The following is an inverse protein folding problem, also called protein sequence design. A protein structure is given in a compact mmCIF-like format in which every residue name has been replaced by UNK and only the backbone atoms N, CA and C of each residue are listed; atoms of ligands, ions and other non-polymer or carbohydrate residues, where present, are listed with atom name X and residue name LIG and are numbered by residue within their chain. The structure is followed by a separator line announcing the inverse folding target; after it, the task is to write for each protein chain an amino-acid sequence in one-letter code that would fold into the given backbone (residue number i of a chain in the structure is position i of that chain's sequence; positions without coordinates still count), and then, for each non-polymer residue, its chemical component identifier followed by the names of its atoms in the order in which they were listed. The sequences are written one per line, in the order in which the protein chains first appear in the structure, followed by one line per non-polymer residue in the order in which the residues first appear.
data_IF_556881465989
#
_entry.id   IF_556881465989
#
_cell.length_a   1.000
_cell.length_b   1.000
_cell.length_c   1.000
_cell.angle_alpha   90.00
_cell.angle_beta   90.00
_cell.angle_gamma   90.00
#
_symmetry.space_group_name_H-M   'P 1'
#
loop_
_entity.id
_entity.type
_entity.pdbx_description
1 polymer ?
#
# COMPACT_ATOMS: atom_id res chain seq x y z
N UNK A 1 -41.69 -14.80 1.33
CA UNK A 1 -41.91 -14.06 -0.15
C UNK A 1 -41.62 -12.62 -0.29
N UNK A 2 -40.59 -11.64 0.06
CA UNK A 2 -40.46 -10.13 0.99
C UNK A 2 -40.41 -9.86 -0.97
N UNK A 3 -41.35 -9.17 -1.66
CA UNK A 3 -41.81 -8.41 -2.78
C UNK A 3 -40.98 -7.03 -2.89
N UNK A 4 -39.91 -6.77 -3.35
CA UNK A 4 -38.84 -5.49 -3.42
C UNK A 4 -39.89 -4.60 -4.12
N UNK A 5 -39.94 -3.59 -3.62
CA UNK A 5 -40.02 -2.38 -4.64
C UNK A 5 -39.02 -2.15 -6.10
N UNK A 6 -39.84 -1.30 -7.04
CA UNK A 6 -39.49 -1.29 -8.22
C UNK A 6 -38.58 -0.66 -8.51
N UNK A 7 -38.30 0.32 -7.26
CA UNK A 7 -36.92 1.60 -6.86
C UNK A 7 -35.64 0.59 -6.48
N UNK A 8 -36.16 -0.64 -5.44
CA UNK A 8 -35.24 -1.54 -5.35
C UNK A 8 -34.51 -2.39 -5.80
N UNK A 9 -35.34 -2.85 -6.99
CA UNK A 9 -34.86 -3.96 -8.21
C UNK A 9 -34.52 -3.08 -9.10
N UNK A 10 -34.34 -1.48 -9.51
CA UNK A 10 -33.95 -0.59 -10.51
C UNK A 10 -32.60 -0.27 -10.02
N UNK A 11 -32.53 -0.11 -8.34
CA UNK A 11 -30.63 0.07 -7.98
C UNK A 11 -30.13 -1.18 -7.89
N UNK A 12 -30.51 -2.33 -7.31
CA UNK A 12 -30.01 -3.49 -7.66
C UNK A 12 -29.17 -3.83 -9.04
N UNK A 13 -30.53 -3.85 -9.60
CA UNK A 13 -29.66 -3.93 -11.56
C UNK A 13 -28.70 -3.37 -11.93
N UNK A 14 -29.04 -1.80 -11.64
CA UNK A 14 -27.81 -1.00 -12.09
C UNK A 14 -26.74 -0.85 -11.35
N UNK A 15 -26.73 -1.33 -10.05
CA UNK A 15 -25.64 -1.29 -9.16
C UNK A 15 -24.69 -3.09 -9.81
N UNK A 16 -25.38 -3.88 -10.55
CA UNK A 16 -25.13 -5.37 -10.99
C UNK A 16 -24.15 -4.62 -12.41
N UNK A 17 -24.95 -3.61 -13.29
CA UNK A 17 -24.36 -3.24 -14.25
C UNK A 17 -22.66 -2.49 -13.82
N UNK A 18 -22.89 -1.65 -13.03
CA UNK A 18 -21.77 -0.78 -12.34
C UNK A 18 -20.73 -1.50 -12.13
N UNK A 19 -21.06 -2.84 -11.34
CA UNK A 19 -19.89 -3.66 -10.67
C UNK A 19 -19.27 -4.69 -12.01
N UNK A 20 -20.16 -4.74 -12.96
CA UNK A 20 -19.87 -5.79 -14.17
C UNK A 20 -19.14 -4.82 -14.96
N UNK A 21 -19.37 -3.33 -15.24
CA UNK A 21 -18.81 -2.57 -16.21
C UNK A 21 -16.96 -1.94 -15.05
N UNK A 22 -17.14 -2.39 -13.91
CA UNK A 22 -16.15 -2.17 -13.49
C UNK A 22 -14.95 -3.27 -13.05
N UNK A 23 -15.85 -4.60 -13.42
CA UNK A 23 -14.81 -5.84 -13.65
C UNK A 23 -14.30 -5.63 -14.68
N UNK A 24 -14.67 -5.27 -16.01
CA UNK A 24 -14.80 -5.21 -17.12
C UNK A 24 -13.32 -4.52 -17.31
N UNK A 25 -13.37 -2.74 -16.62
CA UNK A 25 -12.19 -2.10 -16.86
C UNK A 25 -10.96 -2.25 -15.72
N UNK A 26 -11.70 -3.27 -15.17
CA UNK A 26 -10.27 -4.03 -14.19
C UNK A 26 -9.27 -4.62 -15.01
N UNK A 27 -10.19 -5.78 -15.61
CA UNK A 27 -9.58 -7.08 -16.74
C UNK A 27 -8.51 -5.93 -17.61
N UNK A 28 -9.22 -5.32 -18.04
CA UNK A 28 -8.44 -4.11 -19.40
C UNK A 28 -7.13 -3.55 -18.65
N UNK A 29 -7.35 -3.48 -17.53
CA UNK A 29 -6.11 -2.71 -17.00
C UNK A 29 -5.23 -3.26 -17.08
N UNK A 30 -5.44 -4.52 -16.19
CA UNK A 30 -4.57 -5.47 -15.92
C UNK A 30 -4.15 -5.79 -17.28
N UNK A 31 -4.79 -5.99 -18.56
CA UNK A 31 -4.18 -6.54 -19.88
C UNK A 31 -3.64 -5.44 -20.56
N UNK A 32 -3.59 -3.67 -20.31
CA UNK A 32 -2.89 -3.16 -20.93
C UNK A 32 -1.55 -3.01 -19.90
N UNK A 33 -1.34 -3.25 -18.87
CA UNK A 33 0.01 -3.50 -18.09
C UNK A 33 0.71 -4.47 -18.30
N UNK A 34 0.16 -5.66 -18.93
CA UNK A 34 1.12 -7.14 -19.12
C UNK A 34 1.39 -6.61 -20.88
N UNK A 35 1.61 -5.43 -21.00
CA UNK A 35 1.89 -5.09 -22.58
C UNK A 35 2.37 -3.80 -22.26
N UNK A 36 2.28 -3.34 -21.31
CA UNK A 36 2.93 -2.25 -21.51
C UNK A 36 4.67 -2.42 -20.66
N UNK A 37 5.62 -1.68 -21.63
CA UNK A 37 6.79 -2.42 -21.63
C UNK A 37 7.75 -2.06 -20.32
N UNK A 38 7.25 -0.92 -19.12
CA UNK A 38 8.03 -1.24 -18.19
C UNK A 38 7.94 -2.31 -17.49
N UNK A 39 6.56 -2.79 -17.65
CA UNK A 39 5.83 -4.15 -16.83
C UNK A 39 6.05 -5.32 -17.34
N UNK A 40 5.67 -5.29 -19.01
CA UNK A 40 5.86 -6.43 -19.47
C UNK A 40 7.31 -7.97 -19.07
N UNK A 41 7.56 -6.88 -19.25
CA UNK A 41 8.77 -8.35 -18.90
C UNK A 41 8.96 -8.71 -17.43
N UNK A 42 8.84 -8.04 -16.48
CA UNK A 42 8.86 -8.47 -15.40
C UNK A 42 7.66 -9.32 -14.58
N UNK A 43 6.35 -9.14 -15.10
CA UNK A 43 5.02 -9.54 -15.14
C UNK A 43 5.19 -11.09 -16.08
N UNK A 44 5.32 -11.03 -17.51
CA UNK A 44 6.08 -12.34 -18.36
C UNK A 44 6.59 -13.05 -17.39
N UNK A 45 8.03 -12.76 -16.79
CA UNK A 45 8.60 -13.53 -16.24
C UNK A 45 8.17 -14.14 -14.84
N UNK A 46 7.37 -13.24 -13.72
CA UNK A 46 6.94 -13.84 -12.55
C UNK A 46 5.74 -15.14 -12.97
N UNK A 47 4.75 -14.80 -14.20
CA UNK A 47 3.86 -15.73 -14.59
C UNK A 47 4.06 -17.19 -14.79
N UNK A 48 5.40 -16.95 -15.59
CA UNK A 48 6.17 -18.25 -16.13
C UNK A 48 6.68 -18.78 -15.32
N UNK A 49 6.94 -18.33 -13.80
CA UNK A 49 7.40 -18.94 -12.71
C UNK A 49 6.32 -19.41 -12.26
N UNK A 50 5.02 -19.39 -12.46
CA UNK A 50 4.18 -20.37 -11.76
C UNK A 50 3.95 -21.11 -12.76
N UNK A 51 3.51 -22.43 -11.52
CA UNK A 51 3.31 -23.80 -12.37
C UNK A 51 1.72 -23.66 -13.34
N UNK A 52 1.95 -23.59 -14.99
CA UNK A 52 0.82 -23.52 -15.50
C UNK A 52 -0.17 -22.67 -15.53
N UNK A 53 0.09 -21.44 -15.06
CA UNK A 53 -0.81 -20.21 -14.98
C UNK A 53 -0.64 -19.33 -17.02
N UNK A 54 -1.83 -19.47 -17.35
CA UNK A 54 -1.72 -18.58 -18.12
C UNK A 54 -2.20 -16.98 -18.39
N UNK A 55 -1.76 -16.22 -18.94
CA UNK A 55 -2.20 -14.85 -19.26
C UNK A 55 -3.79 -14.59 -18.56
N UNK A 56 -4.57 -15.24 -19.17
CA UNK A 56 -5.71 -14.97 -19.10
C UNK A 56 -6.55 -15.99 -17.47
N UNK A 57 -6.10 -16.91 -16.97
CA UNK A 57 -6.25 -17.11 -15.77
C UNK A 57 -5.47 -16.18 -14.44
N UNK A 58 -4.50 -15.66 -15.14
CA UNK A 58 -3.66 -14.32 -14.16
C UNK A 58 -4.73 -13.39 -14.19
N UNK A 59 -5.17 -12.57 -15.42
CA UNK A 59 -6.12 -11.73 -15.47
C UNK A 59 -7.47 -12.18 -14.49
N UNK A 60 -7.68 -13.44 -14.83
CA UNK A 60 -9.29 -13.54 -13.62
C UNK A 60 -8.92 -13.32 -12.19
N UNK A 61 -7.45 -13.67 -11.56
CA UNK A 61 -7.37 -14.14 -10.28
C UNK A 61 -6.92 -13.35 -9.71
N UNK A 62 -6.20 -11.84 -10.37
CA UNK A 62 -5.81 -10.95 -10.23
C UNK A 62 -7.16 -9.78 -9.90
N UNK A 63 -8.00 -9.65 -10.90
CA UNK A 63 -9.09 -8.94 -10.85
C UNK A 63 -10.33 -9.51 -9.87
N UNK A 64 -10.03 -10.61 -9.45
CA UNK A 64 -11.04 -10.94 -8.43
C UNK A 64 -9.94 -10.53 -7.12
N UNK A 65 -9.26 -11.00 -6.75
CA UNK A 65 -8.05 -10.45 -5.32
C UNK A 65 -8.31 -8.87 -5.47
N UNK A 66 -8.27 -8.07 -6.58
CA UNK A 66 -8.56 -6.66 -6.23
C UNK A 66 -9.89 -6.01 -5.84
N UNK A 67 -10.62 -7.23 -6.09
CA UNK A 67 -12.10 -6.68 -5.10
C UNK A 67 -12.54 -5.39 -6.12
N UNK A 68 -12.13 -5.15 -7.54
CA UNK A 68 -12.56 -3.82 -8.34
C UNK A 68 -11.72 -2.95 -7.74
N UNK A 69 -10.44 -3.24 -6.89
CA UNK A 69 -9.52 -1.81 -6.72
C UNK A 69 -8.40 -1.44 -7.40
N UNK A 70 -8.48 -0.23 -8.29
CA UNK A 70 -7.73 -0.01 -9.06
C UNK A 70 -6.47 0.46 -7.93
N UNK A 71 -6.21 0.64 -7.22
CA UNK A 71 -5.57 1.23 -6.45
C UNK A 71 -4.25 -0.30 -5.66
N UNK A 72 -4.81 -1.01 -5.42
CA UNK A 72 -4.28 -2.57 -5.42
C UNK A 72 -3.72 -2.78 -6.76
N UNK A 73 -4.56 -2.76 -7.65
CA UNK A 73 -3.76 -2.97 -8.88
C UNK A 73 -2.05 -2.40 -9.25
N UNK A 74 -2.43 -0.82 -9.09
CA UNK A 74 -1.47 0.11 -8.91
C UNK A 74 -0.02 -0.09 -8.15
N UNK A 75 -0.76 -1.06 -6.93
CA UNK A 75 0.31 -1.92 -6.04
C UNK A 75 1.07 -2.95 -6.11
N UNK A 76 0.23 -3.81 -6.62
CA UNK A 76 1.00 -5.03 -6.91
C UNK A 76 1.10 -5.78 -8.50
N UNK A 77 0.34 -4.78 -9.48
CA UNK A 77 1.19 -5.24 -10.93
C UNK A 77 2.79 -5.08 -10.35
N UNK A 78 3.19 -3.39 -10.30
CA UNK A 78 4.66 -3.23 -9.98
C UNK A 78 5.68 -4.17 -9.50
N UNK A 79 5.18 -4.22 -8.19
CA UNK A 79 5.68 -5.38 -7.16
C UNK A 79 5.84 -6.61 -7.50
N UNK A 80 5.13 -7.45 -8.56
CA UNK A 80 4.80 -8.14 -9.27
C UNK A 80 6.37 -8.04 -10.32
N UNK A 81 6.08 -7.23 -11.08
CA UNK A 81 7.30 -6.88 -12.36
C UNK A 81 8.65 -6.77 -12.04
N UNK A 82 8.89 -6.38 -10.56
CA UNK A 82 9.76 -5.66 -9.57
C UNK A 82 10.46 -6.96 -8.98
N UNK A 83 9.44 -8.08 -9.03
CA UNK A 83 10.18 -9.23 -8.24
C UNK A 83 9.94 -9.59 -6.99
N UNK A 84 9.39 -8.11 -6.29
CA UNK A 84 8.80 -8.41 -4.89
C UNK A 84 8.12 -9.57 -4.38
N UNK A 85 7.61 -10.06 -5.57
CA UNK A 85 6.69 -11.43 -5.33
C UNK A 85 7.63 -12.76 -5.79
N UNK A 86 8.98 -13.17 -6.11
CA UNK A 86 9.30 -13.81 -6.58
C UNK A 86 9.29 -15.33 -6.02
N UNK A 87 8.79 -14.99 -5.39
CA UNK A 87 9.21 -16.45 -4.27
C UNK A 87 7.56 -16.89 -3.79
N UNK A 88 6.42 -15.95 -4.21
CA UNK A 88 4.96 -16.38 -3.53
C UNK A 88 4.54 -17.18 -4.56
N UNK A 89 3.58 -18.03 -4.62
CA UNK A 89 2.44 -18.51 -5.45
C UNK A 89 1.64 -17.46 -5.80
N UNK A 90 0.72 -17.76 -6.81
CA UNK A 90 -0.39 -16.65 -7.26
C UNK A 90 -1.77 -16.64 -5.81
N UNK A 91 -1.89 -17.87 -5.48
CA UNK A 91 -2.87 -18.16 -4.24
C UNK A 91 -2.22 -17.40 -2.93
N UNK A 92 -0.92 -17.23 -2.64
CA UNK A 92 -0.67 -15.99 -1.66
C UNK A 92 -0.25 -14.70 -1.76
N UNK A 93 -1.14 -14.33 -3.21
CA UNK A 93 -1.06 -12.88 -3.21
C UNK A 93 -2.12 -11.95 -2.35
N UNK A 94 -1.82 -11.19 -1.68
CA UNK A 94 -2.96 -10.20 -0.93
C UNK A 94 -4.60 -10.00 -1.57
N UNK A 95 -5.11 -10.26 -0.85
CA UNK A 95 -6.76 -10.59 -1.68
C UNK A 95 -7.25 -8.98 -0.98
N UNK A 96 -7.68 -7.87 -1.66
CA UNK A 96 -7.80 -6.12 -1.62
C UNK A 96 -6.86 -5.25 -1.42
N UNK A 97 -7.20 -4.36 -0.93
CA UNK A 97 -5.90 -2.87 -0.51
C UNK A 97 -5.38 -3.67 0.73
N UNK A 98 -6.31 -3.52 1.88
CA UNK A 98 -6.36 -3.59 2.88
C UNK A 98 -5.00 -4.71 3.13
N UNK A 99 -5.40 -5.99 2.50
CA UNK A 99 -4.77 -7.03 2.88
C UNK A 99 -3.13 -6.80 2.51
N UNK A 100 -3.24 -6.38 1.04
CA UNK A 100 -2.01 -5.88 -0.03
C UNK A 100 -1.31 -5.07 1.15
N UNK A 101 -1.85 -4.20 2.00
CA UNK A 101 -1.28 -3.03 3.38
C UNK A 101 -0.50 -4.06 4.20
N UNK A 102 -1.42 -4.69 4.69
CA UNK A 102 -1.00 -5.82 6.11
C UNK A 102 0.19 -6.44 5.67
N UNK A 103 0.40 -7.18 4.26
CA UNK A 103 0.75 -7.98 3.92
C UNK A 103 2.38 -7.63 3.81
N UNK A 104 2.26 -6.28 3.49
CA UNK A 104 3.27 -5.37 2.78
C UNK A 104 4.07 -4.94 4.75
N UNK A 105 3.52 -4.85 5.48
CA UNK A 105 3.44 -4.17 7.03
C UNK A 105 4.47 -5.48 7.49
N UNK A 106 3.67 -6.53 7.22
CA UNK A 106 4.82 -8.08 7.63
C UNK A 106 5.57 -8.18 7.03
N UNK A 107 5.93 -8.26 5.97
CA UNK A 107 6.54 -8.26 5.15
C UNK A 107 8.27 -7.67 5.21
N UNK A 108 8.10 -6.38 5.59
CA UNK A 108 8.77 -5.15 6.41
C UNK A 108 9.20 -5.68 7.77
N UNK A 109 8.45 -6.71 8.39
CA UNK A 109 9.57 -7.22 9.85
C UNK A 109 8.72 -6.31 10.61
N UNK A 110 7.46 -4.94 10.90
CA UNK A 110 6.78 -4.51 11.49
C UNK A 110 6.04 -5.41 12.44
N UNK A 111 6.17 -6.65 12.31
CA UNK A 111 5.56 -7.42 13.69
C UNK A 111 6.51 -8.00 13.83
N UNK A 112 7.78 -8.13 13.77
CA UNK A 112 8.92 -9.12 14.49
C UNK A 112 8.84 -9.19 15.78
N UNK A 113 9.17 -9.61 16.72
CA UNK A 113 9.39 -9.93 18.34
C UNK A 113 10.76 -9.95 18.62
N UNK A 114 11.38 -9.10 19.27
CA UNK A 114 10.47 -7.67 19.63
C UNK A 114 10.39 -7.06 18.45
N UNK A 115 8.96 -6.25 19.13
CA UNK A 115 8.81 -4.97 17.82
C UNK A 115 9.35 -4.04 17.47
N UNK A 116 9.67 -3.97 16.12
CA UNK A 116 10.80 -2.58 15.86
C UNK A 116 10.43 -1.15 16.28
N UNK A 117 10.01 -1.06 16.84
CA UNK A 117 9.80 0.04 17.63
C UNK A 117 10.04 1.57 16.60
N UNK A 118 11.39 1.19 16.21
CA UNK A 118 12.34 2.72 15.97
C UNK A 118 12.32 2.58 14.39
N UNK A 119 11.36 1.39 13.69
CA UNK A 119 11.14 1.73 11.89
C UNK A 119 10.01 1.93 11.95
N UNK A 120 8.65 1.50 12.98
CA UNK A 120 7.32 2.04 13.13
C UNK A 120 7.44 2.91 13.80
N UNK A 121 7.81 3.99 14.52
CA UNK A 121 8.35 5.38 14.69
C UNK A 121 8.54 6.27 13.21
N UNK A 122 9.02 5.64 12.81
CA UNK A 122 9.65 6.44 11.71
C UNK A 122 8.44 6.85 10.29
N UNK A 123 8.05 5.65 10.49
CA UNK A 123 6.61 5.63 9.46
C UNK A 123 5.42 5.99 9.56
N UNK A 124 5.42 6.00 10.92
CA UNK A 124 3.95 6.84 11.81
C UNK A 124 4.64 8.72 11.37
N UNK A 125 5.79 9.08 11.81
CA UNK A 125 6.00 10.28 11.61
C UNK A 125 6.06 10.93 10.10
N UNK A 126 6.35 9.71 9.21
CA UNK A 126 6.14 10.32 7.41
C UNK A 126 4.71 10.09 7.37
N UNK A 127 3.50 9.66 8.08
CA UNK A 127 2.51 9.60 8.13
C UNK A 127 2.15 10.85 8.46
N UNK A 128 1.97 11.21 9.86
CA UNK A 128 1.74 12.87 10.19
C UNK A 128 2.46 13.45 9.43
N UNK A 129 3.88 13.73 8.73
CA UNK A 129 4.04 14.68 8.10
C UNK A 129 3.09 15.01 6.51
N UNK A 130 2.37 15.67 6.59
CA UNK A 130 1.72 15.84 5.20
C UNK A 130 2.28 16.29 3.55
N UNK A 131 3.36 16.84 4.18
CA UNK A 131 4.24 17.47 3.33
C UNK A 131 5.31 16.50 3.10
N UNK A 132 6.10 16.19 1.60
CA UNK A 132 7.21 15.75 1.83
C UNK A 132 8.54 16.79 2.66
N UNK A 133 9.18 15.19 3.64
CA UNK A 133 10.09 15.66 4.11
C UNK A 133 11.73 15.24 4.10
N UNK A 134 12.72 15.70 4.17
CA UNK A 134 14.12 15.38 3.87
C UNK A 134 13.85 14.29 5.45
N UNK A 135 14.99 13.28 4.73
CA UNK A 135 15.40 12.23 6.00
C UNK A 135 15.79 12.79 7.05
N UNK A 136 16.60 14.04 7.20
CA UNK A 136 16.93 14.57 8.02
C UNK A 136 15.77 15.36 9.27
N UNK A 137 14.61 15.64 8.48
CA UNK A 137 13.00 15.99 9.49
C UNK A 137 12.73 14.51 9.61
N UNK A 138 12.76 13.75 8.72
CA UNK A 138 12.59 12.49 9.30
C UNK A 138 13.23 11.78 10.52
N UNK A 139 14.31 12.03 10.42
CA UNK A 139 15.50 11.71 11.52
C UNK A 139 14.65 12.77 12.69
N UNK A 140 14.95 14.24 13.27
CA UNK A 140 14.72 14.54 13.24
C UNK A 140 13.11 14.28 14.54
N UNK A 141 11.94 14.16 13.95
CA UNK A 141 11.17 13.84 14.65
C UNK A 141 10.56 12.82 15.00
N UNK A 142 10.96 11.34 14.65
CA UNK A 142 11.28 9.85 15.09
C UNK A 142 12.12 9.65 16.02
N UNK A 143 12.89 10.76 16.36
CA UNK A 143 14.38 10.37 17.51
C UNK A 143 15.34 9.41 16.80
N UNK A 144 15.07 9.05 15.58
CA UNK A 144 15.96 8.20 14.98
C UNK A 144 17.31 8.97 14.23
N UNK A 145 18.39 8.27 14.39
CA UNK A 145 19.56 8.02 13.47
C UNK A 145 19.06 8.19 11.51
N UNK A 146 20.00 9.09 10.96
CA UNK A 146 19.56 9.17 10.00
C UNK A 146 19.82 7.56 8.75
N UNK A 147 20.70 7.06 9.70
CA UNK A 147 21.12 5.66 8.50
C UNK A 147 19.79 4.78 8.63
N UNK A 148 19.08 4.44 9.98
CA UNK A 148 17.63 3.59 10.51
C UNK A 148 16.71 4.11 9.65
N UNK A 149 16.55 5.57 8.94
CA UNK A 149 15.69 6.57 8.24
C UNK A 149 16.05 6.15 6.71
N UNK A 150 17.05 5.84 6.32
CA UNK A 150 17.82 5.41 5.50
C UNK A 150 16.70 4.23 4.70
N UNK A 151 17.27 2.90 5.65
CA UNK A 151 16.86 1.81 5.68
C UNK A 151 15.41 1.46 5.81
N UNK A 152 14.68 2.32 6.92
CA UNK A 152 13.15 2.91 6.06
C UNK A 152 12.60 2.93 4.54
N UNK A 153 13.05 4.05 4.53
CA UNK A 153 12.90 4.87 3.15
C UNK A 153 13.20 4.28 1.72
N UNK A 154 14.36 3.05 2.27
CA UNK A 154 14.30 1.79 0.88
C UNK A 154 13.48 0.32 1.23
N UNK A 155 13.74 0.20 1.96
CA UNK A 155 12.75 -0.76 2.44
C UNK A 155 10.94 -0.56 2.27
N UNK A 156 10.53 0.87 2.14
CA UNK A 156 9.18 1.36 1.63
C UNK A 156 9.13 2.07 0.47
N UNK A 157 9.96 2.15 -0.41
CA UNK A 157 10.33 2.64 -1.31
C UNK A 157 9.15 2.53 -2.48
N UNK A 158 8.50 1.63 -2.68
CA UNK A 158 7.39 1.48 -3.28
C UNK A 158 6.17 2.13 -3.03
N UNK A 159 6.18 3.39 -1.78
CA UNK A 159 5.09 3.46 -1.65
C UNK A 159 5.55 5.33 -0.92
N UNK A 160 6.67 5.32 -1.69
CA UNK A 160 7.20 6.63 -1.36
C UNK A 160 7.35 6.98 -2.68
N UNK A 161 6.90 8.69 -2.58
CA UNK A 161 7.21 9.50 -3.97
C UNK A 161 8.21 10.09 -3.56
N UNK A 162 9.24 10.21 -4.06
CA UNK A 162 10.57 11.05 -4.01
C UNK A 162 10.71 11.86 -4.53
N UNK A 163 10.93 13.19 -4.00
CA UNK A 163 11.49 14.45 -4.93
C UNK A 163 12.62 15.00 -5.15
N UNK A 164 13.00 14.61 -6.42
CA UNK A 164 14.63 14.94 -6.59
C UNK A 164 14.92 16.44 -7.04
N UNK A 165 14.18 17.45 -7.16
CA UNK A 165 14.09 18.78 -6.89
C UNK A 165 14.38 19.08 -5.74
N UNK A 166 14.64 18.94 -4.50
CA UNK A 166 14.92 19.31 -2.99
C UNK A 166 16.56 18.41 -3.10
N UNK A 167 17.26 19.36 -2.44
CA UNK A 167 18.83 19.06 -2.07
C UNK A 167 19.02 19.23 -0.55
N UNK A 168 18.97 18.11 0.45
CA UNK A 168 18.37 16.73 -0.32
C UNK A 168 16.96 16.41 -0.66
N UNK A 169 16.93 15.23 -1.25
CA UNK A 169 15.60 14.87 -1.85
C UNK A 169 14.79 14.49 -0.56
N UNK A 170 13.13 14.73 -0.90
CA UNK A 170 12.17 14.84 0.06
C UNK A 170 11.59 13.62 -0.43
N UNK A 171 10.94 12.87 0.53
CA UNK A 171 9.70 12.15 0.42
C UNK A 171 8.25 11.91 1.69
N UNK A 172 7.56 11.44 0.46
CA UNK A 172 6.58 11.53 1.39
C UNK A 172 5.48 10.11 1.01
N UNK A 173 4.36 9.56 1.75
CA UNK A 173 3.54 8.72 0.93
C UNK A 173 2.84 9.49 0.21
N UNK A 174 2.76 8.30 -1.13
CA UNK A 174 1.32 9.12 -2.24
C UNK A 174 0.00 8.73 -2.08
N UNK A 175 -0.02 7.85 -1.43
CA UNK A 175 -1.75 7.44 -1.49
C UNK A 175 -1.97 7.46 -0.28
N UNK A 176 -3.22 8.75 -0.13
CA UNK A 176 -4.02 8.64 0.65
C UNK A 176 -4.45 7.46 1.54
N UNK A 177 -4.77 6.58 1.09
CA UNK A 177 -5.57 5.18 1.52
C UNK A 177 -4.81 4.37 2.34
N UNK A 178 -3.25 4.47 2.22
CA UNK A 178 -2.24 3.76 2.96
C UNK A 178 -1.95 4.98 4.56
N UNK A 179 -2.82 5.73 4.58
CA UNK A 179 -2.51 6.84 5.67
C UNK A 179 -3.58 6.49 6.22
N UNK A 180 -5.27 6.25 5.58
CA UNK A 180 -5.78 5.70 6.24
C UNK A 180 -6.05 4.35 7.42
N UNK A 181 -5.05 3.40 6.26
CA UNK A 181 -4.47 2.19 6.45
C UNK A 181 -3.93 2.23 7.95
N UNK A 182 -2.83 3.12 7.94
CA UNK A 182 -2.08 3.31 9.62
C UNK A 182 -3.00 4.08 10.66
N UNK A 183 -4.32 5.06 10.02
CA UNK A 183 -4.63 5.28 11.40
C UNK A 183 -5.77 4.44 11.66
N UNK A 184 -6.25 3.20 11.24
CA UNK A 184 -7.08 2.07 11.88
C UNK A 184 -6.60 1.90 12.91
N UNK A 185 -7.03 1.70 13.51
CA UNK A 185 -6.44 1.20 15.77
C UNK A 185 -6.47 -0.45 15.19
N UNK A 186 -7.12 -1.12 14.67
CA UNK A 186 -7.39 -2.58 14.88
C UNK A 186 -6.18 -3.23 13.78
N UNK A 187 -5.64 -2.81 12.74
CA UNK A 187 -3.87 -3.69 12.09
C UNK A 187 -2.93 -3.47 12.75
N UNK A 188 -3.04 -2.58 13.42
CA UNK A 188 -2.42 -2.29 15.08
C UNK A 188 -2.64 -2.33 15.79
N UNK A 189 -2.89 -2.28 16.28
CA UNK A 189 -3.36 -3.20 18.22
C UNK A 189 -3.01 -4.72 17.69
N UNK A 190 -3.63 -5.65 16.78
CA UNK A 190 -3.18 -6.86 16.01
C UNK A 190 -1.42 -7.44 16.42
N UNK A 191 -0.92 -5.96 16.15
CA UNK A 191 1.01 -6.04 16.58
C UNK A 191 1.17 -6.21 18.13
N UNK A 192 0.34 -6.07 18.61
CA UNK A 192 0.56 -6.16 20.40
C UNK A 192 1.60 -4.71 20.78
N UNK A 193 1.37 -4.03 20.49
CA UNK A 193 1.59 -2.31 20.83
C UNK A 193 0.42 -1.76 20.70
N UNK A 194 0.45 -0.87 22.16
CA UNK A 194 -0.43 0.69 21.93
C UNK A 194 0.19 1.66 21.39
N UNK A 195 -0.25 1.39 20.02
CA UNK A 195 0.00 2.27 18.88
C UNK A 195 -0.40 3.54 19.42
N UNK A 196 -1.53 3.62 20.02
CA UNK A 196 -1.96 4.72 20.05
C UNK A 196 -1.31 5.60 21.14
N UNK A 197 -0.24 5.51 21.45
CA UNK A 197 0.94 5.91 22.73
C UNK A 197 2.03 6.27 21.68
N UNK A 198 2.56 5.55 21.13
CA UNK A 198 3.37 5.80 19.47
C UNK A 198 3.00 6.87 18.36
N UNK A 199 1.16 6.84 18.26
CA UNK A 199 1.13 8.05 17.49
C UNK A 199 0.39 9.43 18.19
N UNK A 200 0.27 8.99 19.34
CA UNK A 200 0.34 10.34 20.62
C UNK A 200 1.70 11.01 21.08
N UNK A 201 2.65 9.98 20.76
CA UNK A 201 4.10 10.59 21.34
C UNK A 201 4.37 11.35 19.89
N UNK A 202 4.57 10.47 18.79
CA UNK A 202 4.34 11.35 17.60
C UNK A 202 3.70 12.61 17.40
N UNK A 203 2.47 12.52 17.81
CA UNK A 203 1.52 13.78 17.50
C UNK A 203 1.77 14.75 18.36
N UNK A 204 2.28 14.23 19.47
CA UNK A 204 3.16 15.72 20.76
C UNK A 204 4.67 15.80 20.13
N UNK A 205 5.69 15.17 19.69
CA UNK A 205 7.10 15.63 19.01
C UNK A 205 6.33 16.45 17.98
N UNK A 206 5.99 16.21 17.14
CA UNK A 206 5.22 17.29 15.92
C UNK A 206 4.83 18.66 16.69
N UNK A 207 3.70 18.48 17.60
CA UNK A 207 3.23 19.92 18.19
C UNK A 207 4.64 20.68 19.22
N UNK A 208 5.23 19.74 19.39
CA UNK A 208 6.32 21.01 20.57
C UNK A 208 7.59 20.76 19.38
N UNK A 209 7.56 20.68 18.12
CA UNK A 209 8.89 20.73 17.26
C UNK A 209 8.50 21.66 16.04
N UNK A 210 7.12 22.08 16.29
CA UNK A 210 6.59 23.54 15.42
C UNK A 210 6.45 24.72 16.02
N UNK A 211 7.76 25.23 15.72
CA UNK A 211 8.01 27.15 15.52
C UNK A 211 6.68 27.03 14.93
N UNK A 212 6.20 28.39 14.86
CA UNK A 212 5.08 29.12 14.36
C UNK A 212 5.94 29.23 12.97
N UNK A 213 4.83 29.53 11.76
CA UNK A 213 5.21 29.72 10.45
C UNK A 213 5.69 31.28 10.78
N UNK A 214 7.17 30.84 9.92
CA UNK A 214 7.75 32.81 9.85
C UNK A 214 8.49 31.95 8.26
#
# INVERSE_FOLDING_TARGET
NATFSSSQYFLMNHSGLLYQESCQDVKQYIGLLLENEPYQQGLSRWIQKQNHLTNADFVEEIATKSENNFMYLRCVLPALADGFYDNKPLDELPIGLQGYYENHWQLMGMTTKPLPKNKIKIVYVMCALRSAASRGVIAKYSKQNELTVQEVLNDWAQFLQKQENYQPPRYRFYHESFRDFLHRQDVVQAAGINLPDISAEVADIMTEGLPGYE
#
